data_IF_959568217108
#
_entry.id   IF_959568217108
#
_cell.length_a   1.000
_cell.length_b   1.000
_cell.length_c   1.000
_cell.angle_alpha   90.00
_cell.angle_beta   90.00
_cell.angle_gamma   90.00
#
_symmetry.space_group_name_H-M   'P 1'
#
loop_
_entity.id
_entity.type
_entity.pdbx_description
1 polymer ?
#
# COMPACT_ATOMS: atom_id res chain seq x y z
N UNK A 1 0.94 20.28 19.48
CA UNK A 1 1.25 18.98 19.02
C UNK A 1 0.45 19.00 18.08
N UNK A 2 1.29 19.33 17.17
CA UNK A 2 0.35 19.17 15.63
C UNK A 2 0.10 17.61 15.54
N UNK A 3 -1.08 17.22 15.24
CA UNK A 3 -1.55 15.86 15.15
C UNK A 3 -0.94 15.98 13.50
N UNK A 4 -0.02 15.05 13.08
CA UNK A 4 0.68 14.32 12.04
C UNK A 4 -0.80 14.00 11.28
N UNK A 5 -1.42 14.79 10.18
CA UNK A 5 -2.25 14.34 9.37
C UNK A 5 -2.05 13.33 8.58
N UNK A 6 -2.81 12.53 8.33
CA UNK A 6 -2.20 11.13 7.81
C UNK A 6 -2.52 11.05 6.45
N UNK A 7 -1.45 10.78 5.70
CA UNK A 7 -1.17 11.20 4.63
C UNK A 7 -1.32 9.92 4.20
N UNK A 8 -2.25 9.11 2.82
CA UNK A 8 -2.45 8.20 1.84
C UNK A 8 -1.42 8.11 1.12
N UNK A 9 -0.46 6.77 1.38
CA UNK A 9 0.97 6.51 0.62
C UNK A 9 0.26 6.03 -0.65
N UNK A 10 1.00 6.28 -1.94
CA UNK A 10 0.73 5.64 -3.28
C UNK A 10 0.63 4.13 -3.03
N UNK A 11 1.10 3.59 -2.53
CA UNK A 11 0.84 2.18 -2.22
C UNK A 11 -0.18 1.83 -1.40
N UNK A 12 -1.33 2.39 -0.52
CA UNK A 12 -1.91 2.24 -0.19
C UNK A 12 -3.71 2.93 -0.37
N UNK A 13 -3.21 3.64 -2.16
CA UNK A 13 -4.16 4.81 -2.48
C UNK A 13 -5.11 3.83 -3.29
N UNK A 14 -4.82 2.44 -3.65
CA UNK A 14 -5.78 1.84 -4.34
C UNK A 14 -6.76 1.59 -3.63
N UNK A 15 -6.77 0.78 -2.22
CA UNK A 15 -7.43 0.32 -1.17
C UNK A 15 -8.47 1.14 -0.92
N UNK A 16 -8.07 2.83 -0.43
CA UNK A 16 -8.39 3.91 0.37
C UNK A 16 -9.14 4.12 -0.94
N UNK A 17 -9.02 4.14 -2.39
CA UNK A 17 -10.02 4.89 -3.51
C UNK A 17 -10.83 3.71 -3.50
N UNK A 18 -10.68 2.36 -3.24
CA UNK A 18 -12.18 1.33 -3.96
C UNK A 18 -13.04 1.51 -2.39
N UNK A 19 -12.31 2.09 -1.02
CA UNK A 19 -13.39 2.30 0.05
C UNK A 19 -13.88 3.67 0.07
N UNK A 20 -13.90 4.76 -0.37
CA UNK A 20 -14.39 5.62 -0.67
C UNK A 20 -15.37 5.37 -1.52
N UNK A 21 -14.92 5.00 -2.81
CA UNK A 21 -15.67 5.23 -3.72
C UNK A 21 -17.04 4.13 -3.80
N UNK A 22 -16.80 2.60 -2.55
CA UNK A 22 -18.03 2.00 -2.30
C UNK A 22 -18.76 2.42 -1.23
N UNK A 23 -18.62 3.46 0.01
CA UNK A 23 -19.00 4.33 0.59
C UNK A 23 -19.82 5.69 -0.39
N UNK A 24 -19.27 6.18 -1.38
CA UNK A 24 -19.65 7.36 -1.66
C UNK A 24 -20.92 6.88 -2.78
N UNK A 25 -20.65 5.49 -3.10
CA UNK A 25 -21.96 4.62 -3.59
C UNK A 25 -23.01 4.34 -2.82
N UNK A 26 -22.60 3.88 -1.78
CA UNK A 26 -23.44 3.20 -0.78
C UNK A 26 -24.24 3.90 0.15
N UNK A 27 -23.64 5.12 0.66
CA UNK A 27 -23.54 5.70 1.76
C UNK A 27 -23.71 6.63 1.95
N UNK A 28 -24.54 7.70 1.29
CA UNK A 28 -24.67 9.14 1.14
C UNK A 28 -24.31 9.57 3.04
N UNK A 29 -24.56 9.29 3.73
CA UNK A 29 -24.73 9.89 5.17
C UNK A 29 -23.08 9.52 5.86
N UNK A 30 -22.45 8.76 4.99
CA UNK A 30 -21.55 8.75 5.58
C UNK A 30 -20.40 9.97 5.76
N UNK A 31 -20.52 10.74 5.28
CA UNK A 31 -19.87 12.03 5.64
C UNK A 31 -20.57 12.67 6.11
N UNK A 32 -21.48 12.39 6.63
CA UNK A 32 -22.17 13.41 7.77
C UNK A 32 -22.38 14.66 7.49
N UNK A 33 -22.50 14.98 5.99
CA UNK A 33 -22.85 16.60 5.38
C UNK A 33 -24.15 16.77 4.94
N UNK A 34 -24.35 17.46 4.46
CA UNK A 34 -25.53 18.16 3.95
C UNK A 34 -25.93 17.30 2.55
N UNK A 35 -26.71 17.18 1.82
CA UNK A 35 -26.79 16.58 0.64
C UNK A 35 -26.40 17.66 -0.50
N UNK A 36 -26.33 18.79 -0.69
CA UNK A 36 -25.59 19.78 -0.81
C UNK A 36 -24.09 19.63 -1.00
N UNK A 37 -23.38 19.90 -0.26
CA UNK A 37 -22.54 19.24 0.36
C UNK A 37 -21.38 18.06 -0.11
N UNK A 38 -22.38 16.95 -0.11
CA UNK A 38 -22.30 15.54 -0.41
C UNK A 38 -22.11 15.60 -1.89
N UNK A 39 -22.83 16.41 -2.59
CA UNK A 39 -22.88 16.41 -4.26
C UNK A 39 -21.68 17.10 -4.15
N UNK A 40 -21.25 17.83 -3.53
CA UNK A 40 -19.89 18.72 -4.23
C UNK A 40 -18.73 17.71 -4.10
N UNK A 41 -18.90 17.72 -2.84
CA UNK A 41 -17.66 16.64 -2.23
C UNK A 41 -17.48 15.28 -3.48
N UNK A 42 -18.39 15.04 -3.90
CA UNK A 42 -18.87 13.76 -4.83
C UNK A 42 -17.95 14.04 -6.14
N UNK A 43 -18.19 15.29 -6.88
CA UNK A 43 -17.97 16.12 -7.72
C UNK A 43 -16.46 16.02 -7.61
N UNK A 44 -15.77 16.88 -6.93
CA UNK A 44 -14.32 16.78 -5.94
C UNK A 44 -13.53 16.04 -5.88
N UNK A 45 -14.24 15.02 -5.50
CA UNK A 45 -13.64 13.36 -5.34
C UNK A 45 -12.89 12.76 -7.25
N UNK A 46 -14.10 13.04 -7.72
CA UNK A 46 -13.67 12.50 -8.77
C UNK A 46 -12.95 12.79 -9.92
N UNK A 47 -12.57 14.25 -9.42
CA UNK A 47 -11.50 14.92 -10.26
C UNK A 47 -10.33 14.66 -9.38
N UNK A 48 -9.82 14.67 -8.19
CA UNK A 48 -9.00 14.67 -7.11
C UNK A 48 -8.14 13.44 -7.35
N UNK A 49 -9.45 11.83 -7.68
CA UNK A 49 -8.69 10.80 -7.90
C UNK A 49 -7.95 10.28 -8.59
N UNK A 50 -7.42 11.46 -9.61
CA UNK A 50 -6.43 10.92 -10.84
C UNK A 50 -5.16 11.31 -10.09
N UNK A 51 -4.58 12.12 -9.03
CA UNK A 51 -3.32 12.42 -8.42
C UNK A 51 -3.41 12.24 -7.23
N UNK A 52 -1.90 11.81 -6.75
CA UNK A 52 -1.77 11.37 -5.29
C UNK A 52 -2.59 12.78 -4.21
N UNK A 53 -1.50 13.91 -4.80
CA UNK A 53 -1.32 14.84 -4.00
C UNK A 53 -3.27 15.43 -3.85
N UNK A 54 -4.13 15.63 -5.13
CA UNK A 54 -5.03 16.18 -4.81
C UNK A 54 -6.54 15.42 -4.52
N UNK A 55 -5.91 13.81 -4.68
CA UNK A 55 -6.85 12.81 -3.62
C UNK A 55 -6.51 13.18 -2.30
N UNK A 56 -5.36 12.99 -1.78
CA UNK A 56 -4.65 13.69 -0.21
C UNK A 56 -5.74 15.27 0.62
N UNK A 57 -5.61 16.04 -0.24
CA UNK A 57 -6.26 17.27 -0.41
C UNK A 57 -7.44 17.26 -0.15
N UNK A 58 -8.40 16.28 -1.02
CA UNK A 58 -9.75 15.99 -0.92
C UNK A 58 -9.95 15.28 0.41
N UNK A 59 -9.19 14.24 0.41
CA UNK A 59 -9.69 13.47 2.02
C UNK A 59 -8.86 14.39 3.01
N UNK A 60 -8.26 15.25 3.35
CA UNK A 60 -8.11 16.74 4.19
C UNK A 60 -9.12 17.39 4.71
N UNK A 61 -9.65 17.75 3.30
CA UNK A 61 -10.88 18.78 3.60
C UNK A 61 -12.55 17.86 3.89
N UNK A 62 -12.54 16.60 3.53
CA UNK A 62 -13.61 16.13 3.35
C UNK A 62 -14.02 15.08 4.34
N UNK A 63 -13.04 14.62 5.15
CA UNK A 63 -13.09 13.65 6.32
C UNK A 63 -12.15 14.12 7.69
N UNK A 64 -13.42 13.13 8.52
CA UNK A 64 -13.14 14.03 9.84
C UNK A 64 -12.36 12.49 9.98
N UNK A 65 -12.22 12.66 11.43
CA UNK A 65 -10.46 11.56 12.20
C UNK A 65 -11.60 9.90 11.93
N UNK A 66 -13.15 9.91 12.11
CA UNK A 66 -13.95 8.56 12.18
C UNK A 66 -13.81 8.11 11.44
N UNK A 67 -13.73 9.00 9.99
CA UNK A 67 -13.56 8.31 8.22
C UNK A 67 -12.29 7.99 8.65
N UNK A 68 -10.97 8.68 8.75
CA UNK A 68 -9.83 8.26 8.68
C UNK A 68 -8.98 6.95 9.28
N UNK A 69 -10.06 6.54 10.68
CA UNK A 69 -9.98 5.85 11.19
C UNK A 69 -10.43 4.42 10.20
N UNK A 70 -11.90 4.07 9.46
CA UNK A 70 -12.23 3.43 8.89
C UNK A 70 -11.60 3.15 7.57
N UNK A 71 -10.69 4.09 6.79
CA UNK A 71 -9.45 3.98 5.69
C UNK A 71 -8.45 3.37 6.18
N UNK A 72 -7.75 3.90 7.82
CA UNK A 72 -7.11 2.93 7.56
C UNK A 72 -7.31 1.70 8.49
N UNK A 73 -8.06 1.15 9.15
CA UNK A 73 -8.84 -0.31 9.07
C UNK A 73 -8.71 -0.73 7.72
N UNK A 74 -9.33 -0.87 6.77
CA UNK A 74 -9.43 -1.19 5.16
C UNK A 74 -8.14 -1.37 4.67
N UNK A 75 -7.12 -0.33 5.00
CA UNK A 75 -5.78 -0.64 4.22
C UNK A 75 -5.16 -1.58 5.03
N UNK A 76 -5.12 -1.65 6.12
CA UNK A 76 -4.66 -2.58 7.53
C UNK A 76 -4.97 -3.80 7.04
N UNK A 77 -6.55 -3.78 6.82
CA UNK A 77 -7.09 -5.34 6.37
C UNK A 77 -6.96 -5.99 5.23
N UNK A 78 -6.79 -5.10 4.22
CA UNK A 78 -6.31 -5.61 3.00
C UNK A 78 -4.74 -5.78 3.29
N UNK A 79 -3.72 -5.35 3.64
CA UNK A 79 -2.42 -5.42 4.07
C UNK A 79 -2.37 -7.06 4.45
N UNK A 80 -3.08 -7.32 5.34
CA UNK A 80 -3.01 -8.37 6.03
C UNK A 80 -3.56 -10.06 5.39
N UNK A 81 -4.61 -9.26 4.25
CA UNK A 81 -5.07 -10.14 3.67
C UNK A 81 -4.13 -10.48 2.51
N UNK A 82 -3.35 -9.60 2.16
CA UNK A 82 -2.01 -9.77 0.63
C UNK A 82 -0.83 -10.50 1.73
N UNK A 83 -0.55 -10.47 2.45
CA UNK A 83 0.24 -10.98 3.35
C UNK A 83 -0.23 -12.69 3.63
N UNK A 84 -1.14 -12.80 4.64
CA UNK A 84 -2.67 -14.27 3.90
C UNK A 84 -1.84 -15.23 3.10
N UNK A 85 -2.46 -14.15 2.29
CA UNK A 85 -2.71 -14.62 0.40
C UNK A 85 -1.20 -15.06 0.58
N UNK A 86 0.07 -14.25 0.89
CA UNK A 86 1.12 -15.08 0.31
C UNK A 86 1.96 -16.28 1.08
N UNK A 87 1.26 -15.99 2.30
CA UNK A 87 1.90 -17.14 2.96
C UNK A 87 1.33 -18.51 2.42
N UNK A 88 0.04 -18.40 1.78
CA UNK A 88 -0.61 -19.68 1.29
C UNK A 88 -0.43 -20.02 0.11
N UNK A 89 -0.18 -18.97 -0.94
CA UNK A 89 0.88 -18.92 -2.03
C UNK A 89 1.81 -19.30 -2.20
N UNK A 90 2.81 -18.84 -1.52
CA UNK A 90 4.57 -19.69 -1.29
C UNK A 90 4.87 -19.54 0.30
N UNK A 91 5.34 -20.32 0.72
CA UNK A 91 5.59 -20.35 2.30
C UNK A 91 6.98 -19.58 2.31
N UNK A 92 6.64 -18.76 3.75
CA UNK A 92 7.67 -18.19 4.31
C UNK A 92 9.06 -18.85 4.27
N UNK A 93 9.91 -18.46 3.54
CA UNK A 93 11.54 -19.37 3.17
C UNK A 93 12.78 -18.09 4.36
N UNK A 94 13.43 -18.97 5.41
CA UNK A 94 14.10 -18.17 6.54
C UNK A 94 15.53 -18.04 5.57
N UNK A 95 16.39 -17.09 5.31
CA UNK A 95 17.34 -17.28 4.95
C UNK A 95 18.68 -16.26 5.43
N UNK A 96 19.57 -17.48 5.77
CA UNK A 96 20.59 -16.24 6.47
C UNK A 96 21.33 -15.41 5.47
N UNK A 97 21.69 -13.93 5.79
CA UNK A 97 22.24 -13.44 4.96
C UNK A 97 23.63 -12.18 5.77
N UNK A 98 24.32 -12.09 5.09
CA UNK A 98 25.81 -11.40 5.62
C UNK A 98 25.13 -10.10 6.67
N UNK A 99 25.44 -9.94 7.57
CA UNK A 99 25.33 -8.61 8.52
C UNK A 99 25.28 -7.28 7.80
N UNK A 100 26.08 -7.18 6.93
CA UNK A 100 26.05 -6.22 5.62
C UNK A 100 24.92 -6.18 4.90
N UNK A 101 24.89 -7.16 4.24
CA UNK A 101 23.36 -7.26 3.11
C UNK A 101 22.46 -6.67 4.10
N UNK A 102 22.02 -7.66 5.14
CA UNK A 102 20.81 -6.51 6.12
C UNK A 102 21.00 -5.56 6.22
N UNK A 103 22.02 -4.81 6.51
CA UNK A 103 22.01 -3.25 6.60
C UNK A 103 21.45 -2.97 5.64
N UNK A 104 22.04 -3.24 4.46
CA UNK A 104 21.32 -2.35 2.81
C UNK A 104 19.78 -2.77 3.26
N UNK A 105 19.81 -4.03 2.79
CA UNK A 105 18.04 -4.15 2.78
C UNK A 105 17.35 -3.26 4.02
N UNK A 106 17.81 -3.29 4.91
CA UNK A 106 16.81 -2.91 6.19
C UNK A 106 16.68 -1.20 6.21
N UNK A 107 17.91 -0.11 5.35
CA UNK A 107 17.94 0.87 5.34
C UNK A 107 16.81 1.26 3.82
N UNK A 108 16.67 0.37 3.34
CA UNK A 108 16.10 0.61 1.56
C UNK A 108 14.91 0.28 2.00
N UNK A 109 14.56 -0.72 2.92
CA UNK A 109 12.98 -0.94 3.21
C UNK A 109 12.91 0.55 3.99
N UNK A 110 13.39 0.48 4.69
CA UNK A 110 12.72 1.91 5.77
C UNK A 110 12.46 3.71 5.15
N UNK A 111 13.85 3.91 4.18
CA UNK A 111 13.32 4.70 3.02
C UNK A 111 12.63 4.95 1.93
N UNK A 112 11.78 3.42 1.80
CA UNK A 112 10.94 3.09 1.01
C UNK A 112 9.49 3.01 1.12
N UNK A 113 9.57 2.39 3.00
CA UNK A 113 8.34 2.42 3.28
C UNK A 113 8.34 0.74 2.78
N UNK A 114 8.36 0.10 2.79
CA UNK A 114 8.47 -1.37 2.05
C UNK A 114 8.83 -2.44 3.07
N UNK A 115 8.19 -3.52 3.01
CA UNK A 115 9.02 -4.65 3.70
C UNK A 115 10.49 -5.20 2.52
N UNK A 116 11.50 -6.29 3.75
CA UNK A 116 12.40 -6.53 3.01
C UNK A 116 12.16 -7.28 1.68
N UNK A 117 11.40 -8.16 1.55
CA UNK A 117 10.47 -9.18 0.77
C UNK A 117 10.52 -8.31 -0.70
N UNK A 118 9.59 -7.16 -0.25
CA UNK A 118 9.28 -6.41 -1.46
C UNK A 118 10.42 -5.54 -2.02
N UNK A 119 11.54 -4.87 -1.22
CA UNK A 119 12.44 -4.22 -1.38
C UNK A 119 13.06 -5.36 -2.80
N UNK A 120 13.59 -6.64 -2.54
CA UNK A 120 14.32 -7.43 -3.35
C UNK A 120 13.28 -7.80 -4.78
N UNK A 121 12.23 -8.33 -4.85
CA UNK A 121 11.08 -8.00 -5.73
C UNK A 121 11.23 -6.65 -6.50
N UNK A 122 10.95 -5.65 -6.06
CA UNK A 122 10.67 -4.17 -6.54
C UNK A 122 12.16 -4.05 -7.21
N UNK A 123 13.15 -4.44 -7.12
CA UNK A 123 14.51 -4.27 -7.55
C UNK A 123 15.31 -4.83 -8.18
N UNK A 124 15.23 -6.10 -8.01
CA UNK A 124 15.06 -7.42 -8.81
C UNK A 124 14.47 -8.30 -9.32
N UNK A 125 13.41 -8.47 -9.08
CA UNK A 125 12.16 -9.23 -9.67
C UNK A 125 11.85 -8.83 -10.93
N UNK A 126 12.23 -7.36 -12.23
CA UNK A 126 12.06 -7.12 -13.02
C UNK A 126 12.96 -7.71 -13.61
N UNK A 127 14.57 -7.73 -13.39
CA UNK A 127 15.65 -8.48 -13.81
C UNK A 127 15.58 -9.82 -14.38
N UNK A 128 14.92 -10.78 -13.30
CA UNK A 128 14.71 -12.25 -13.25
C UNK A 128 14.16 -12.21 -14.40
N UNK A 129 12.85 -11.77 -15.02
CA UNK A 129 12.02 -12.40 -15.47
C UNK A 129 12.71 -12.17 -17.66
N UNK A 130 13.86 -11.05 -17.63
CA UNK A 130 14.12 -10.96 -18.63
C UNK A 130 15.63 -11.16 -19.34
N UNK A 131 16.49 -11.79 -18.19
CA UNK A 131 17.66 -12.49 -18.74
C UNK A 131 17.40 -14.07 -18.32
N UNK A 132 17.19 -14.52 -19.51
CA UNK A 132 16.93 -16.00 -20.20
C UNK A 132 17.95 -17.31 -19.19
N UNK A 133 17.66 -18.48 -19.35
CA UNK A 133 18.23 -19.46 -19.16
C UNK A 133 18.78 -20.10 -17.90
N UNK A 134 18.15 -21.01 -17.21
CA UNK A 134 19.02 -21.85 -15.78
C UNK A 134 20.72 -21.71 -15.70
N UNK A 135 21.25 -20.49 -15.32
CA UNK A 135 22.82 -20.54 -14.95
C UNK A 135 22.90 -21.75 -13.89
N UNK A 136 22.95 -23.26 -14.34
CA UNK A 136 23.29 -24.36 -13.38
C UNK A 136 24.08 -24.01 -12.24
N UNK A 137 23.29 -23.90 -11.29
CA UNK A 137 23.41 -23.48 -9.45
C UNK A 137 24.93 -24.50 -9.29
N UNK A 138 25.56 -23.68 -8.99
CA UNK A 138 26.85 -24.42 -8.39
C UNK A 138 27.01 -24.84 -6.84
N UNK A 139 25.64 -24.99 -6.49
CA UNK A 139 25.34 -25.29 -4.99
C UNK A 139 25.02 -26.67 -4.61
N UNK A 140 24.67 -27.38 -5.45
CA UNK A 140 24.84 -28.93 -5.68
C UNK A 140 26.00 -29.79 -6.19
N UNK A 141 27.32 -29.16 -5.52
CA UNK A 141 28.20 -30.14 -5.11
C UNK A 141 28.74 -30.52 -3.80
N UNK A 142 27.83 -31.36 -2.68
CA UNK A 142 28.68 -32.08 -2.05
C UNK A 142 27.30 -32.98 -1.27
N UNK A 143 27.37 -34.04 -1.66
CA UNK A 143 26.65 -35.45 -1.02
C UNK A 143 27.13 -36.74 -1.67
#
# INVERSE_FOLDING_TARGET
MTERTYIIRQQDRKTATTFIDNQLNKNPQWLGVTEAQYNAAKQEYLVSKTSPTSFNTWCQKWLKETQWAEIRKAINTNKNHEEERWRYIEPHKTISVTHHAWEILSTLALQDQLSPSEVIINRLGKKLITSGSPTKSRYNQNN
#
